data_IF_943552209624
#
_entry.id   IF_943552209624
#
_cell.length_a   1.000
_cell.length_b   1.000
_cell.length_c   1.000
_cell.angle_alpha   90.00
_cell.angle_beta   90.00
_cell.angle_gamma   90.00
#
_symmetry.space_group_name_H-M   'P 1'
#
loop_
_entity.id
_entity.type
_entity.pdbx_description
1 polymer ?
#
# COMPACT_ATOMS: atom_id res chain seq x y z
N UNK A 1 8.47 11.98 -53.26
CA UNK A 1 8.20 11.13 -54.70
C UNK A 1 6.51 10.59 -54.88
N UNK A 2 6.10 9.48 -54.00
CA UNK A 2 5.04 8.67 -54.00
C UNK A 2 3.73 9.94 -53.53
N UNK A 3 4.43 11.51 -53.34
CA UNK A 3 3.04 12.29 -52.98
C UNK A 3 2.84 13.56 -53.95
N UNK A 4 3.99 13.40 -54.85
CA UNK A 4 3.43 14.02 -55.97
C UNK A 4 3.77 13.45 -57.26
N UNK A 5 3.91 11.82 -56.96
CA UNK A 5 3.43 11.30 -58.40
C UNK A 5 3.41 10.02 -58.00
N UNK A 6 2.22 9.37 -57.83
CA UNK A 6 2.34 8.44 -57.87
C UNK A 6 2.72 6.96 -57.98
N UNK A 7 3.25 7.00 -58.99
CA UNK A 7 4.41 5.80 -60.10
C UNK A 7 5.37 6.05 -59.84
N UNK A 8 6.08 7.03 -58.70
CA UNK A 8 7.84 7.52 -59.02
C UNK A 8 8.47 6.14 -58.48
N UNK A 9 7.87 5.54 -57.50
CA UNK A 9 8.54 4.29 -57.53
C UNK A 9 8.71 2.92 -58.55
N UNK A 10 8.06 3.22 -59.22
CA UNK A 10 7.96 1.96 -59.86
C UNK A 10 8.42 2.28 -61.71
N UNK A 11 8.70 3.87 -61.56
CA UNK A 11 9.34 4.36 -62.70
C UNK A 11 10.32 4.36 -63.11
N UNK A 12 11.01 4.55 -64.45
CA UNK A 12 12.77 4.48 -64.81
C UNK A 12 13.07 5.74 -64.60
N UNK A 13 14.32 6.44 -64.88
CA UNK A 13 15.00 7.56 -64.70
C UNK A 13 13.65 8.37 -65.59
N UNK A 14 13.78 8.07 -66.79
CA UNK A 14 13.00 8.84 -67.61
C UNK A 14 11.84 9.03 -67.38
N UNK A 15 10.95 8.30 -67.19
CA UNK A 15 9.63 8.55 -66.88
C UNK A 15 9.47 9.71 -66.12
N UNK A 16 10.44 8.98 -64.84
CA UNK A 16 10.36 9.70 -63.64
C UNK A 16 10.55 11.22 -63.77
N UNK A 17 11.86 12.03 -64.69
CA UNK A 17 12.65 13.22 -65.07
C UNK A 17 10.79 13.54 -65.96
N UNK A 18 10.32 12.62 -66.84
CA UNK A 18 9.33 13.52 -67.83
C UNK A 18 7.53 13.35 -66.27
N UNK A 19 7.62 12.65 -65.61
CA UNK A 19 6.49 13.71 -64.70
C UNK A 19 7.14 14.87 -64.29
N UNK A 20 8.33 14.45 -63.64
CA UNK A 20 8.75 15.87 -63.21
C UNK A 20 8.58 17.10 -63.82
N UNK A 21 8.73 17.06 -65.28
CA UNK A 21 8.55 18.42 -66.25
C UNK A 21 7.35 18.19 -66.60
N UNK A 22 6.34 17.58 -66.82
CA UNK A 22 4.73 17.82 -66.66
C UNK A 22 4.65 18.37 -65.12
N UNK A 23 4.79 18.09 -64.38
CA UNK A 23 4.18 18.72 -62.82
C UNK A 23 4.52 20.05 -63.12
N UNK A 24 5.75 19.99 -63.36
CA UNK A 24 6.46 21.97 -63.87
C UNK A 24 5.64 22.64 -64.66
N UNK A 25 5.09 21.58 -65.85
CA UNK A 25 4.81 22.65 -66.95
C UNK A 25 2.89 22.94 -66.48
N UNK A 26 2.42 22.10 -65.93
CA UNK A 26 1.45 22.18 -65.22
C UNK A 26 1.29 23.04 -64.46
N UNK A 27 2.43 23.55 -63.69
CA UNK A 27 2.64 24.69 -62.62
C UNK A 27 1.91 23.66 -61.37
N UNK A 28 1.33 22.61 -61.20
CA UNK A 28 1.47 21.81 -59.94
C UNK A 28 2.64 21.91 -59.15
N UNK A 29 3.72 21.70 -59.68
CA UNK A 29 4.84 22.27 -58.61
C UNK A 29 5.72 23.63 -59.10
N UNK A 30 5.99 24.39 -58.21
CA UNK A 30 7.18 25.56 -58.94
C UNK A 30 9.08 24.54 -59.00
N UNK A 31 8.90 24.26 -59.36
CA UNK A 31 10.33 22.95 -59.79
C UNK A 31 10.98 23.95 -61.31
N UNK A 32 12.84 24.05 -60.43
CA UNK A 32 13.39 24.93 -61.58
C UNK A 32 13.74 23.99 -62.01
N UNK A 33 13.61 24.23 -63.92
CA UNK A 33 14.39 23.26 -64.78
C UNK A 33 15.85 22.84 -64.53
N UNK A 34 16.47 23.59 -63.90
CA UNK A 34 18.35 22.95 -63.03
C UNK A 34 18.01 22.29 -62.28
N UNK A 35 16.88 22.24 -61.38
CA UNK A 35 16.98 21.16 -60.04
C UNK A 35 16.51 20.00 -60.96
N UNK A 36 15.70 19.65 -61.54
CA UNK A 36 15.04 18.50 -62.81
C UNK A 36 16.29 18.23 -63.51
N UNK A 37 17.22 18.82 -63.73
CA UNK A 37 18.67 18.52 -64.49
C UNK A 37 19.82 18.11 -64.06
N UNK A 38 19.61 18.75 -62.60
CA UNK A 38 20.65 17.96 -61.22
C UNK A 38 20.41 16.77 -61.16
N UNK A 39 19.05 16.62 -60.76
CA UNK A 39 18.42 15.22 -60.12
C UNK A 39 18.57 14.14 -61.68
N UNK A 40 18.18 14.60 -62.54
CA UNK A 40 18.73 13.89 -63.98
C UNK A 40 19.89 13.51 -64.35
N UNK A 41 20.88 13.96 -64.14
CA UNK A 41 22.28 13.70 -64.29
C UNK A 41 23.05 12.73 -62.84
N UNK A 42 22.13 13.15 -61.83
CA UNK A 42 22.87 12.15 -60.79
C UNK A 42 21.89 10.36 -61.19
N UNK A 43 20.85 10.88 -61.37
CA UNK A 43 19.99 9.12 -61.39
C UNK A 43 20.80 8.48 -62.75
N UNK A 44 21.25 9.15 -63.87
CA UNK A 44 22.03 8.61 -64.86
C UNK A 44 22.85 8.04 -64.68
N UNK A 45 24.00 8.66 -63.30
CA UNK A 45 25.10 8.56 -63.14
C UNK A 45 25.07 6.91 -62.10
N UNK A 46 23.88 6.95 -61.47
CA UNK A 46 23.69 6.15 -60.45
C UNK A 46 23.04 4.87 -61.19
N UNK A 47 22.38 4.89 -62.40
CA UNK A 47 22.13 3.94 -63.68
C UNK A 47 23.05 3.68 -64.23
N UNK A 48 24.28 4.08 -64.70
CA UNK A 48 25.49 3.99 -64.89
C UNK A 48 26.38 2.74 -64.07
N UNK A 49 26.37 3.04 -62.67
CA UNK A 49 26.75 2.24 -61.98
C UNK A 49 25.99 1.16 -61.69
N UNK A 50 24.58 0.93 -61.98
CA UNK A 50 23.96 -0.53 -61.23
C UNK A 50 23.99 -0.98 -62.72
N UNK A 51 23.93 -0.69 -63.90
CA UNK A 51 23.58 -1.90 -65.11
C UNK A 51 24.85 -1.67 -65.73
N UNK A 52 25.94 -0.58 -65.89
CA UNK A 52 27.28 -0.73 -66.79
C UNK A 52 28.48 -0.93 -65.66
N UNK A 53 28.53 -1.06 -64.74
CA UNK A 53 29.57 -1.31 -63.53
C UNK A 53 30.46 -0.37 -63.46
N UNK A 54 30.10 0.85 -63.12
CA UNK A 54 30.72 2.26 -63.89
C UNK A 54 31.29 2.21 -62.37
N UNK A 55 32.59 2.86 -61.42
CA UNK A 55 33.02 3.21 -60.22
C UNK A 55 33.40 4.53 -60.40
N UNK A 56 32.49 5.36 -60.05
CA UNK A 56 32.57 7.07 -59.90
C UNK A 56 33.61 6.91 -58.82
N UNK A 57 34.46 8.47 -58.65
CA UNK A 57 35.34 8.59 -57.85
C UNK A 57 34.29 9.20 -56.66
N UNK A 58 35.40 8.59 -55.54
CA UNK A 58 34.72 8.86 -53.84
C UNK A 58 34.39 10.49 -54.11
N UNK A 59 34.60 11.59 -54.33
CA UNK A 59 34.48 12.92 -54.22
C UNK A 59 33.23 13.07 -55.15
N UNK A 60 33.13 12.41 -56.44
CA UNK A 60 31.69 12.74 -57.20
C UNK A 60 30.70 11.85 -56.54
N UNK A 61 30.59 10.85 -55.89
CA UNK A 61 29.84 10.14 -55.12
C UNK A 61 29.23 11.10 -53.54
N UNK A 62 29.85 11.90 -53.16
CA UNK A 62 30.00 12.85 -51.84
C UNK A 62 29.39 14.21 -52.64
N UNK A 63 29.85 14.31 -53.69
CA UNK A 63 29.09 15.94 -54.70
C UNK A 63 27.79 15.37 -54.55
N UNK A 64 27.40 14.04 -55.42
CA UNK A 64 26.12 14.29 -55.75
C UNK A 64 25.13 14.07 -54.57
N UNK A 65 25.31 12.88 -53.37
CA UNK A 65 25.07 13.35 -52.00
C UNK A 65 24.73 14.29 -51.80
N UNK A 66 25.46 15.68 -51.59
CA UNK A 66 25.22 16.83 -51.39
C UNK A 66 24.12 17.44 -51.77
N UNK A 67 24.23 16.75 -53.08
CA UNK A 67 23.36 17.72 -54.21
C UNK A 67 22.20 17.20 -54.46
N UNK A 68 22.02 16.22 -53.75
CA UNK A 68 20.57 15.36 -53.28
C UNK A 68 20.03 15.09 -52.53
N UNK A 69 20.35 16.26 -51.44
CA UNK A 69 20.20 16.28 -50.36
C UNK A 69 19.48 18.18 -50.66
N UNK A 70 20.31 18.56 -50.95
CA UNK A 70 19.49 20.28 -51.49
C UNK A 70 18.61 19.89 -52.11
N UNK A 71 18.81 19.10 -52.89
CA UNK A 71 17.35 18.87 -53.82
C UNK A 71 15.95 18.42 -53.32
N UNK A 72 16.55 17.53 -52.30
CA UNK A 72 15.09 16.93 -51.28
C UNK A 72 14.78 17.94 -50.41
N UNK A 73 15.87 18.85 -49.91
CA UNK A 73 14.97 19.99 -49.15
C UNK A 73 14.76 21.31 -49.98
N UNK A 74 14.81 21.24 -51.52
CA UNK A 74 13.94 22.14 -51.44
C UNK A 74 12.29 21.73 -51.81
N UNK A 75 12.39 20.15 -53.01
CA UNK A 75 10.99 20.10 -52.78
C UNK A 75 10.51 19.54 -51.46
N UNK A 76 10.47 19.25 -50.47
CA UNK A 76 10.10 19.23 -49.68
C UNK A 76 9.19 20.65 -49.27
N UNK A 77 10.27 21.61 -49.81
CA UNK A 77 8.86 22.96 -49.04
C UNK A 77 8.28 23.33 -50.44
N UNK A 78 8.40 22.59 -51.45
CA UNK A 78 7.51 23.06 -52.25
C UNK A 78 6.32 22.13 -52.72
N UNK A 79 6.32 21.03 -51.89
CA UNK A 79 5.29 20.39 -51.72
C UNK A 79 4.07 21.15 -50.76
N UNK A 80 2.83 21.45 -50.91
CA UNK A 80 1.99 21.83 -49.75
C UNK A 80 2.15 20.90 -48.92
N UNK A 81 1.86 21.54 -47.56
CA UNK A 81 1.08 20.80 -46.85
C UNK A 81 -0.48 20.06 -47.29
N UNK A 82 -0.68 18.69 -46.74
CA UNK A 82 -2.23 18.44 -46.98
C UNK A 82 -2.65 19.21 -46.77
N UNK A 83 -4.24 19.35 -47.05
CA UNK A 83 -5.00 20.23 -46.55
C UNK A 83 -5.72 19.05 -45.20
N UNK A 84 -6.78 19.55 -44.46
CA UNK A 84 -7.06 19.44 -43.83
C UNK A 84 -7.80 17.88 -43.64
N UNK A 85 -8.55 18.13 -44.63
CA UNK A 85 -9.43 17.27 -45.65
C UNK A 85 -8.50 16.13 -45.89
N UNK A 86 -7.45 16.31 -46.50
CA UNK A 86 -6.56 15.11 -46.74
C UNK A 86 -5.70 14.47 -45.99
N UNK A 87 -5.35 15.12 -44.75
CA UNK A 87 -5.39 14.61 -43.57
C UNK A 87 -6.33 13.99 -42.75
N UNK A 88 -7.57 14.19 -42.83
CA UNK A 88 -8.58 13.78 -42.24
C UNK A 88 -9.17 12.47 -42.94
N UNK A 89 -8.65 12.00 -44.29
CA UNK A 89 -8.93 10.83 -45.01
C UNK A 89 -7.51 9.93 -45.12
N UNK A 90 -6.53 10.48 -44.32
CA UNK A 90 -5.59 9.60 -43.66
C UNK A 90 -5.60 8.60 -42.52
N UNK A 91 -6.18 7.36 -42.76
CA UNK A 91 -6.50 6.36 -41.41
C UNK A 91 -5.14 6.12 -40.23
N UNK A 92 -3.87 7.17 -40.80
CA UNK A 92 -3.01 6.97 -39.25
C UNK A 92 -3.25 8.16 -38.88
N UNK A 93 -3.88 9.26 -38.84
CA UNK A 93 -3.77 10.77 -38.92
C UNK A 93 -5.19 10.50 -38.07
N UNK A 94 -6.17 9.74 -38.64
CA UNK A 94 -7.56 9.16 -37.61
C UNK A 94 -6.99 8.57 -36.60
N UNK A 95 -6.87 7.58 -36.47
CA UNK A 95 -6.01 6.67 -35.69
C UNK A 95 -4.99 7.49 -34.25
N UNK A 96 -4.44 8.66 -34.55
CA UNK A 96 -3.70 9.52 -33.41
C UNK A 96 -4.61 10.31 -33.41
N UNK A 97 -5.85 11.16 -33.76
CA UNK A 97 -6.16 12.08 -33.83
C UNK A 97 -7.66 11.22 -32.33
N UNK A 98 -7.61 10.31 -32.48
CA UNK A 98 -8.75 9.03 -31.43
C UNK A 98 -7.70 8.79 -30.60
N UNK A 99 -6.48 8.42 -30.60
CA UNK A 99 -5.88 8.64 -29.60
C UNK A 99 -5.09 9.82 -28.68
N UNK A 100 -5.30 10.62 -29.35
CA UNK A 100 -5.32 12.14 -28.33
C UNK A 100 -6.26 12.59 -27.61
N UNK A 101 -7.45 12.18 -28.47
CA UNK A 101 -8.84 12.84 -27.61
C UNK A 101 -8.77 11.60 -26.64
N UNK A 102 -8.82 10.35 -26.73
CA UNK A 102 -8.81 9.19 -26.17
C UNK A 102 -7.39 9.55 -24.52
N UNK A 103 -6.50 10.00 -25.04
CA UNK A 103 -6.02 9.84 -23.87
C UNK A 103 -6.06 11.23 -22.85
N UNK A 104 -6.45 12.53 -23.64
CA UNK A 104 -7.35 14.04 -23.13
C UNK A 104 -8.03 13.14 -22.42
N UNK A 105 -9.58 12.59 -22.28
CA UNK A 105 -10.11 12.09 -21.77
C UNK A 105 -9.83 11.39 -20.35
N UNK A 106 -9.43 10.34 -20.91
CA UNK A 106 -8.36 9.50 -19.66
C UNK A 106 -7.92 10.68 -18.49
N UNK A 107 -6.98 11.40 -19.42
CA UNK A 107 -6.23 12.17 -18.00
C UNK A 107 -7.53 12.98 -17.11
N UNK A 108 -8.80 13.43 -17.84
CA UNK A 108 -9.27 14.04 -17.38
C UNK A 108 -10.21 13.14 -16.55
N UNK A 109 -10.57 12.39 -16.27
CA UNK A 109 -11.04 11.19 -15.53
C UNK A 109 -10.08 10.62 -14.57
N UNK A 110 -9.03 10.45 -14.84
CA UNK A 110 -7.75 10.39 -14.01
C UNK A 110 -7.69 11.15 -12.67
N UNK A 111 -7.38 12.67 -13.44
CA UNK A 111 -7.44 13.48 -12.71
C UNK A 111 -8.83 14.19 -11.68
N UNK A 112 -9.77 13.95 -12.09
CA UNK A 112 -11.13 14.00 -11.20
C UNK A 112 -11.25 12.85 -10.70
N UNK A 113 -11.30 11.79 -10.56
CA UNK A 113 -10.74 10.77 -9.49
C UNK A 113 -9.75 10.72 -8.91
N UNK A 114 -8.99 11.29 -8.78
CA UNK A 114 -7.64 11.87 -8.00
C UNK A 114 -8.07 12.63 -7.14
N UNK A 115 -8.67 13.90 -7.55
CA UNK A 115 -9.54 15.25 -6.49
C UNK A 115 -10.89 14.67 -5.58
N UNK A 116 -11.39 13.69 -5.98
CA UNK A 116 -12.47 12.93 -5.21
C UNK A 116 -12.04 12.50 -4.55
N UNK A 117 -11.27 11.24 -4.50
CA UNK A 117 -10.08 10.81 -3.52
C UNK A 117 -9.48 11.32 -2.24
N UNK A 118 -8.95 12.38 -3.01
CA UNK A 118 -7.93 13.64 -2.18
C UNK A 118 -9.38 14.06 -1.24
N UNK A 119 -10.03 14.50 -1.82
CA UNK A 119 -11.43 14.95 -0.82
C UNK A 119 -11.90 14.54 0.14
N UNK A 120 -12.16 13.34 -0.17
CA UNK A 120 -12.83 12.16 0.09
C UNK A 120 -11.67 11.60 2.06
N UNK A 121 -10.38 11.99 1.53
CA UNK A 121 -8.96 12.14 2.43
C UNK A 121 -9.28 12.89 3.44
N UNK A 122 -9.27 14.41 2.89
CA UNK A 122 -9.19 15.42 3.89
C UNK A 122 -10.83 15.41 4.75
N UNK A 123 -12.09 15.35 4.20
CA UNK A 123 -13.25 14.83 4.61
C UNK A 123 -13.03 14.13 5.98
N UNK A 124 -12.54 13.02 5.82
CA UNK A 124 -12.31 12.34 6.57
C UNK A 124 -11.19 12.62 7.39
N UNK A 125 -10.26 13.45 6.86
CA UNK A 125 -9.37 14.16 7.81
C UNK A 125 -9.63 14.80 8.89
N UNK A 126 -10.83 15.93 8.62
CA UNK A 126 -11.54 17.05 9.18
C UNK A 126 -11.94 16.16 10.79
N UNK A 127 -13.08 14.99 9.82
CA UNK A 127 -13.84 14.16 11.02
C UNK A 127 -13.12 13.50 12.02
N UNK A 128 -12.53 12.78 11.80
CA UNK A 128 -12.08 11.71 12.68
C UNK A 128 -10.09 11.88 12.71
N UNK A 129 -9.56 12.81 12.37
CA UNK A 129 -8.23 13.29 12.53
C UNK A 129 -7.47 12.81 11.38
N UNK A 130 -6.55 13.56 10.62
CA UNK A 130 -5.39 12.79 9.93
C UNK A 130 -4.90 11.69 9.90
N UNK A 131 -4.37 11.60 11.15
CA UNK A 131 -3.54 10.90 11.61
C UNK A 131 -4.12 8.98 11.50
N UNK A 132 -5.66 9.08 12.01
CA UNK A 132 -6.63 7.97 12.19
C UNK A 132 -6.85 7.88 10.77
N UNK A 133 -7.32 9.20 9.73
CA UNK A 133 -7.70 8.42 8.45
C UNK A 133 -6.34 7.87 7.55
N UNK A 134 -5.08 8.05 8.11
CA UNK A 134 -3.86 7.89 7.29
C UNK A 134 -3.84 6.25 7.43
N UNK A 135 -3.64 6.11 8.77
CA UNK A 135 -3.74 4.82 9.51
C UNK A 135 -4.46 3.69 8.84
N UNK A 136 -5.65 4.17 9.00
CA UNK A 136 -6.46 3.54 8.35
C UNK A 136 -6.68 3.38 6.49
N UNK A 137 -6.31 4.15 5.90
CA UNK A 137 -5.95 3.86 4.54
C UNK A 137 -5.04 2.68 4.20
N UNK A 138 -3.57 2.73 4.90
CA UNK A 138 -2.23 2.07 5.00
C UNK A 138 -2.42 0.84 5.87
N UNK A 139 -4.16 0.34 6.54
CA UNK A 139 -4.47 -1.35 6.84
C UNK A 139 -3.76 -1.18 8.23
N UNK A 140 -3.20 0.04 8.97
CA UNK A 140 -2.66 -0.69 10.28
C UNK A 140 -3.23 -1.40 11.17
N UNK A 141 -2.71 -2.47 11.54
CA UNK A 141 -3.47 -3.62 13.10
C UNK A 141 -4.07 -3.06 13.95
N UNK A 142 -3.85 -1.90 14.35
CA UNK A 142 -4.25 -1.45 16.01
C UNK A 142 -5.81 -0.43 15.57
N UNK A 143 -6.04 0.08 14.41
CA UNK A 143 -7.67 0.06 13.90
C UNK A 143 -8.03 -0.65 13.82
N UNK A 144 -7.16 -1.59 12.23
CA UNK A 144 -8.21 -2.82 12.34
C UNK A 144 -9.05 -3.40 13.73
N UNK A 145 -7.89 -3.48 14.59
CA UNK A 145 -8.46 -4.34 16.06
C UNK A 145 -9.61 -3.39 16.64
N UNK A 146 -9.76 -2.23 16.21
CA UNK A 146 -10.41 -1.26 17.22
C UNK A 146 -11.91 -1.32 16.42
N UNK A 147 -11.87 -0.97 14.99
CA UNK A 147 -13.32 -1.03 14.31
C UNK A 147 -13.81 -2.46 13.79
N UNK A 148 -12.95 -3.30 13.61
CA UNK A 148 -14.12 -4.61 14.12
C UNK A 148 -14.91 -4.81 14.27
N UNK A 149 -16.18 -5.98 14.61
CA UNK A 149 -16.80 -6.30 15.66
C UNK A 149 -16.06 -7.06 16.82
N UNK A 150 -16.51 -6.67 18.14
CA UNK A 150 -15.79 -7.11 19.35
C UNK A 150 -16.40 -8.48 19.13
N UNK A 151 -15.74 -9.51 19.98
CA UNK A 151 -16.68 -10.59 20.70
C UNK A 151 -16.99 -10.89 21.87
N UNK A 152 -18.16 -10.87 22.67
CA UNK A 152 -18.25 -11.37 23.51
C UNK A 152 -18.24 -13.05 23.63
N UNK A 153 -17.06 -12.86 24.82
CA UNK A 153 -17.13 -14.44 25.13
C UNK A 153 -16.73 -14.70 26.84
N UNK A 154 -17.33 -15.65 26.79
CA UNK A 154 -16.97 -16.31 28.90
C UNK A 154 -15.44 -17.12 28.48
N UNK A 155 -14.70 -16.67 29.38
CA UNK A 155 -12.93 -17.78 29.28
C UNK A 155 -12.94 -19.12 30.65
N UNK A 156 -12.91 -19.68 30.91
CA UNK A 156 -12.96 -20.92 31.84
C UNK A 156 -14.46 -21.50 32.46
N UNK A 157 -14.87 -21.41 33.74
CA UNK A 157 -15.80 -22.33 34.54
C UNK A 157 -15.61 -22.52 35.92
N UNK A 158 -16.02 -21.15 36.69
CA UNK A 158 -17.04 -20.24 36.14
C UNK A 158 -16.04 -19.61 35.43
N UNK A 159 -16.96 -18.79 34.48
CA UNK A 159 -16.33 -17.77 33.44
C UNK A 159 -15.86 -16.28 33.96
N UNK A 160 -14.93 -15.96 33.11
CA UNK A 160 -14.85 -14.29 32.90
C UNK A 160 -15.62 -13.93 31.54
N UNK A 161 -16.24 -13.42 31.64
CA UNK A 161 -16.62 -12.60 30.29
C UNK A 161 -15.57 -10.98 30.12
N UNK A 162 -15.41 -11.23 28.99
CA UNK A 162 -14.66 -9.84 28.50
C UNK A 162 -14.95 -9.86 26.55
N UNK A 163 -14.78 -8.57 25.94
CA UNK A 163 -15.21 -8.55 24.91
C UNK A 163 -13.83 -7.61 24.19
N UNK A 164 -13.35 -8.86 23.53
CA UNK A 164 -11.83 -8.81 22.63
C UNK A 164 -12.25 -8.60 21.09
N UNK A 165 -11.13 -8.18 20.65
CA UNK A 165 -11.01 -8.24 19.21
C UNK A 165 -11.57 -9.48 18.66
N UNK A 166 -10.52 -10.45 18.97
CA UNK A 166 -10.54 -11.68 18.28
C UNK A 166 -11.27 -12.59 19.62
N UNK A 167 -11.35 -13.81 19.78
CA UNK A 167 -11.24 -15.35 20.60
C UNK A 167 -10.55 -15.60 21.01
N UNK A 168 -10.11 -15.51 22.03
CA UNK A 168 -8.63 -15.83 23.08
C UNK A 168 -8.33 -17.61 22.68
N UNK A 169 -7.11 -17.91 22.26
CA UNK A 169 -7.29 -19.30 21.95
C UNK A 169 -6.71 -20.09 23.18
N UNK A 170 -7.25 -20.90 23.82
CA UNK A 170 -6.55 -22.10 24.98
C UNK A 170 -5.23 -22.28 24.95
N UNK A 171 -4.51 -22.63 25.72
CA UNK A 171 -3.16 -22.50 25.49
C UNK A 171 -3.03 -23.79 26.24
N UNK A 172 -2.26 -24.81 25.63
CA UNK A 172 -1.90 -26.55 26.26
C UNK A 172 -0.50 -25.93 26.30
N UNK A 173 0.31 -25.98 27.69
CA UNK A 173 1.33 -26.15 28.21
C UNK A 173 2.62 -25.62 28.03
N UNK A 174 2.27 -24.09 27.20
CA UNK A 174 3.87 -23.36 26.70
C UNK A 174 3.77 -21.97 26.99
N UNK A 175 2.97 -22.15 27.45
CA UNK A 175 2.83 -20.34 27.79
C UNK A 175 2.41 -20.18 29.38
N UNK A 176 3.49 -20.08 29.65
CA UNK A 176 3.55 -20.14 31.50
C UNK A 176 3.59 -19.02 32.07
N UNK A 177 2.32 -17.71 32.47
CA UNK A 177 1.88 -16.92 33.24
C UNK A 177 0.89 -18.37 34.73
N UNK A 178 1.92 -18.89 35.48
CA UNK A 178 1.89 -19.86 36.66
C UNK A 178 2.15 -19.15 38.07
N UNK A 179 1.37 -19.26 38.47
CA UNK A 179 1.39 -19.55 39.99
C UNK A 179 1.92 -20.26 40.47
N UNK A 180 3.19 -20.90 41.12
CA UNK A 180 3.76 -22.19 41.02
C UNK A 180 3.16 -22.92 42.18
N UNK A 181 2.24 -22.22 43.24
CA UNK A 181 1.71 -23.08 44.50
C UNK A 181 0.35 -22.90 43.85
N UNK A 182 -0.22 -22.71 42.56
CA UNK A 182 -1.16 -23.08 42.75
C UNK A 182 -1.71 -24.05 40.92
N UNK A 183 -2.95 -24.58 41.31
CA UNK A 183 -3.26 -25.60 39.80
C UNK A 183 -3.81 -24.90 38.85
N UNK A 184 -3.11 -24.69 37.40
CA UNK A 184 -3.75 -23.69 36.67
C UNK A 184 -4.86 -24.48 35.80
N UNK A 185 -5.85 -24.35 35.67
CA UNK A 185 -7.39 -25.47 35.13
C UNK A 185 -7.53 -24.61 33.90
N UNK A 186 -7.36 -23.67 33.57
CA UNK A 186 -7.51 -23.29 32.41
C UNK A 186 -6.55 -21.75 31.88
N UNK A 187 -6.13 -21.79 30.85
CA UNK A 187 -5.31 -20.12 29.72
C UNK A 187 -5.78 -20.11 28.75
N UNK A 188 -6.31 -18.64 28.01
CA UNK A 188 -6.46 -18.44 27.51
C UNK A 188 -5.47 -17.15 27.07
N UNK A 189 -5.69 -17.21 25.44
CA UNK A 189 -4.27 -16.07 25.36
C UNK A 189 -4.85 -15.18 24.21
N UNK A 190 -4.51 -14.45 24.06
CA UNK A 190 -4.59 -13.27 22.31
C UNK A 190 -3.39 -12.26 22.37
N UNK A 191 -2.66 -12.34 21.08
CA UNK A 191 -1.69 -10.92 21.13
C UNK A 191 -2.49 -10.38 19.56
N UNK A 192 -1.97 -9.74 19.30
CA UNK A 192 -1.64 -9.23 18.03
C UNK A 192 -0.64 -9.18 17.22
N UNK A 193 -0.12 -9.04 15.84
CA UNK A 193 1.05 -9.27 15.24
C UNK A 193 2.29 -9.27 15.82
N UNK A 194 2.43 -8.19 15.94
CA UNK A 194 3.81 -7.63 16.71
C UNK A 194 4.12 -7.76 18.32
N UNK A 195 3.05 -8.18 18.39
CA UNK A 195 3.10 -8.47 20.32
C UNK A 195 2.61 -6.91 21.08
N UNK A 196 2.72 -6.06 20.52
CA UNK A 196 2.71 -5.10 21.40
C UNK A 196 1.22 -4.97 22.39
N UNK A 197 0.64 -6.18 21.98
CA UNK A 197 -0.84 -6.29 22.82
C UNK A 197 -0.99 -7.75 23.07
N UNK A 198 -0.86 -8.00 24.22
CA UNK A 198 -1.13 -9.11 24.79
C UNK A 198 -2.29 -9.61 26.32
N UNK A 199 -2.66 -10.29 25.92
CA UNK A 199 -4.10 -10.43 27.09
C UNK A 199 -4.05 -11.98 27.38
N UNK A 200 -4.16 -12.00 28.70
CA UNK A 200 -4.00 -13.86 29.35
C UNK A 200 -5.16 -13.63 30.06
N UNK A 201 -5.87 -14.47 30.03
CA UNK A 201 -7.18 -14.91 31.28
C UNK A 201 -7.20 -16.27 31.45
N UNK A 202 -6.40 -16.15 33.12
CA UNK A 202 -6.35 -17.80 33.03
C UNK A 202 -7.49 -17.50 35.21
N UNK A 203 -7.67 -19.55 34.76
CA UNK A 203 -8.26 -19.69 36.18
C UNK A 203 -7.17 -20.31 36.96
N UNK A 204 -7.60 -20.59 38.40
CA UNK A 204 -6.64 -21.04 39.24
C UNK A 204 -7.28 -21.85 40.24
N UNK A 205 -7.17 -23.02 40.63
CA UNK A 205 -7.57 -23.82 41.79
C UNK A 205 -6.46 -24.02 43.04
N UNK A 206 -7.47 -23.78 44.41
CA UNK A 206 -5.91 -24.09 45.36
C UNK A 206 -6.70 -25.34 45.98
N UNK A 207 -5.69 -25.63 46.60
CA UNK A 207 -6.33 -26.86 47.76
C UNK A 207 -6.36 -26.47 49.31
N UNK A 208 -6.32 -25.15 49.31
CA UNK A 208 -6.60 -24.43 50.53
C UNK A 208 -7.14 -22.88 50.18
N UNK A 209 -8.06 -22.70 51.11
CA UNK A 209 -8.61 -21.68 51.12
C UNK A 209 -7.89 -20.14 51.39
N UNK A 210 -7.77 -19.19 50.01
CA UNK A 210 -7.05 -18.11 50.17
C UNK A 210 -7.91 -17.18 51.06
N UNK A 211 -6.45 -16.56 51.74
CA UNK A 211 -7.21 -15.68 52.81
C UNK A 211 -7.29 -14.47 51.61
N UNK A 212 -8.25 -13.53 52.33
CA UNK A 212 -8.37 -12.18 51.26
C UNK A 212 -7.22 -11.11 51.67
N UNK A 213 -6.59 -11.12 52.82
CA UNK A 213 -5.94 -10.22 53.63
C UNK A 213 -4.53 -10.60 52.52
N UNK A 214 -4.23 -12.08 52.21
CA UNK A 214 -3.14 -12.17 51.31
C UNK A 214 -3.23 -12.49 49.48
N UNK A 215 -3.98 -12.11 49.15
CA UNK A 215 -4.57 -12.05 47.81
C UNK A 215 -3.92 -11.35 47.36
N UNK A 216 -3.40 -10.15 47.91
CA UNK A 216 -2.52 -8.86 47.29
C UNK A 216 -1.15 -9.85 46.95
N UNK A 217 -0.76 -10.24 47.50
CA UNK A 217 0.87 -10.65 47.58
C UNK A 217 0.69 -12.00 46.62
N UNK A 218 -0.30 -12.84 46.46
CA UNK A 218 -0.67 -13.80 45.34
C UNK A 218 -0.28 -12.64 44.15
N UNK A 219 -0.72 -11.71 43.72
CA UNK A 219 -0.88 -10.76 42.72
C UNK A 219 0.26 -10.40 42.52
N UNK A 220 1.25 -9.77 43.44
CA UNK A 220 2.19 -9.22 43.85
C UNK A 220 3.61 -10.15 42.73
N UNK A 221 3.15 -11.62 43.08
CA UNK A 221 3.99 -12.70 42.79
C UNK A 221 4.44 -12.86 41.22
N UNK A 222 3.46 -12.37 40.64
CA UNK A 222 3.40 -12.10 38.98
C UNK A 222 4.16 -11.15 38.46
N UNK A 223 4.52 -10.15 39.25
CA UNK A 223 5.22 -8.45 38.95
C UNK A 223 6.94 -9.25 38.97
N UNK A 224 7.18 -10.49 39.69
CA UNK A 224 8.24 -11.02 39.22
C UNK A 224 8.68 -11.89 38.05
N UNK A 225 7.86 -12.46 38.08
CA UNK A 225 7.86 -12.96 36.55
C UNK A 225 7.44 -11.90 35.18
N UNK A 226 6.89 -11.13 35.56
CA UNK A 226 7.22 -10.06 34.27
C UNK A 226 8.28 -9.65 33.98
N UNK A 227 9.15 -9.35 35.21
CA UNK A 227 10.31 -8.71 35.48
C UNK A 227 11.72 -9.78 34.47
N UNK A 228 11.22 -11.10 35.16
CA UNK A 228 11.88 -12.44 34.41
C UNK A 228 11.98 -12.13 32.34
N UNK A 229 10.96 -11.81 32.23
CA UNK A 229 10.02 -11.56 30.74
C UNK A 229 10.56 -10.56 30.15
N UNK A 230 11.04 -9.96 30.80
CA UNK A 230 11.63 -8.32 30.47
C UNK A 230 11.06 -7.57 30.40
N UNK A 231 10.03 -7.41 31.27
CA UNK A 231 9.53 -5.97 31.72
C UNK A 231 10.64 -5.17 32.51
N UNK A 232 10.89 -4.11 32.55
CA UNK A 232 11.73 -3.14 33.92
C UNK A 232 11.11 -1.94 34.21
N UNK A 233 11.65 -1.49 34.83
CA UNK A 233 11.43 0.08 35.61
C UNK A 233 9.84 0.14 36.07
N UNK A 234 9.18 -1.35 36.38
CA UNK A 234 7.97 -1.47 36.61
C UNK A 234 7.27 -0.81 37.62
N UNK A 235 6.14 0.73 37.69
CA UNK A 235 5.67 1.25 38.51
C UNK A 235 4.27 0.84 38.82
N UNK A 236 3.90 0.70 40.18
CA UNK A 236 2.85 -0.16 40.33
C UNK A 236 1.55 0.65 41.62
N UNK A 237 0.40 0.25 41.24
CA UNK A 237 -0.45 0.89 41.76
C UNK A 237 -1.39 0.34 42.11
N UNK A 238 -1.87 -0.11 43.14
CA UNK A 238 -2.77 -0.77 44.01
C UNK A 238 -4.45 -0.11 43.65
N UNK A 239 -5.21 -0.87 43.17
CA UNK A 239 -6.48 -0.32 43.80
C UNK A 239 -7.93 -1.74 43.71
N UNK A 240 -8.78 -1.59 44.19
CA UNK A 240 -9.96 -2.29 43.90
C UNK A 240 -10.64 -1.79 42.53
N UNK A 241 -10.93 -3.36 42.17
CA UNK A 241 -11.53 -3.72 40.65
C UNK A 241 -13.24 -4.38 40.89
N UNK A 242 -13.48 -3.12 40.67
CA UNK A 242 -15.36 -3.75 40.50
C UNK A 242 -15.58 -3.75 39.12
N UNK A 243 -16.48 -4.68 38.82
CA UNK A 243 -17.12 -5.21 37.25
C UNK A 243 -18.39 -4.34 37.54
N UNK A 244 -19.05 -4.53 35.88
CA UNK A 244 -20.38 -4.08 36.04
C UNK A 244 -21.45 -4.98 36.82
N UNK A 245 -21.39 -5.75 37.13
CA UNK A 245 -22.15 -6.78 38.06
C UNK A 245 -21.87 -7.08 39.22
N UNK A 246 -20.57 -5.90 39.73
CA UNK A 246 -20.40 -5.34 40.84
C UNK A 246 -19.34 -6.93 42.17
N UNK A 247 -19.14 -7.38 40.82
CA UNK A 247 -18.25 -8.69 41.62
C UNK A 247 -16.95 -7.23 42.18
N UNK A 248 -16.27 -8.00 43.05
CA UNK A 248 -15.60 -7.17 43.43
C UNK A 248 -13.92 -7.85 43.70
N UNK A 249 -12.51 -7.61 42.50
CA UNK A 249 -11.28 -7.86 42.51
C UNK A 249 -10.42 -6.92 42.87
N UNK A 250 -8.97 -7.59 42.66
CA UNK A 250 -8.36 -6.16 42.85
C UNK A 250 -7.35 -5.81 41.89
N UNK A 251 -7.00 -4.89 41.46
CA UNK A 251 -6.21 -4.68 40.02
C UNK A 251 -4.84 -4.31 40.33
N UNK A 252 -3.55 -4.74 40.14
CA UNK A 252 -2.07 -3.85 40.10
C UNK A 252 -1.84 -3.55 38.88
N UNK A 253 -1.44 -2.01 38.16
CA UNK A 253 -1.67 -1.71 37.63
C UNK A 253 -0.66 -0.69 37.28
N UNK A 254 -0.13 -0.49 36.24
CA UNK A 254 1.26 0.94 36.42
C UNK A 254 1.71 0.81 34.77
N UNK A 255 3.02 1.52 34.76
CA UNK A 255 4.04 1.66 33.71
C UNK A 255 5.01 0.63 33.41
N UNK A 256 5.64 0.35 32.44
CA UNK A 256 6.99 -0.54 32.60
C UNK A 256 7.69 -0.30 31.28
N UNK A 257 8.92 -0.81 31.25
CA UNK A 257 9.54 -0.74 29.62
C UNK A 257 9.89 -1.99 29.52
N UNK A 258 9.54 -2.38 27.90
CA UNK A 258 9.29 -3.35 27.55
C UNK A 258 10.63 -3.82 26.64
N UNK A 259 11.35 -4.80 26.84
CA UNK A 259 12.56 -5.52 26.57
C UNK A 259 12.09 -5.92 24.76
N UNK A 260 12.42 -5.06 23.94
CA UNK A 260 12.10 -5.62 22.13
C UNK A 260 13.70 -6.47 21.63
N UNK A 261 14.73 -5.67 22.20
CA UNK A 261 15.78 -6.30 21.52
C UNK A 261 16.99 -6.08 22.94
N UNK A 262 18.13 -6.34 22.97
CA UNK A 262 19.44 -6.27 24.09
C UNK A 262 19.22 -5.31 24.78
N UNK A 263 19.30 -3.96 23.59
CA UNK A 263 19.46 -2.90 24.54
C UNK A 263 17.98 -1.58 23.93
N UNK A 264 17.18 -2.36 23.17
CA UNK A 264 16.04 -1.04 22.96
C UNK A 264 14.78 -1.73 23.65
N UNK A 265 14.38 -0.63 24.45
CA UNK A 265 12.91 -0.51 25.09
C UNK A 265 12.04 0.29 25.08
N UNK A 266 10.89 -0.17 24.69
CA UNK A 266 9.48 0.38 24.38
C UNK A 266 8.64 0.60 25.98
N UNK A 267 8.19 1.85 25.92
CA UNK A 267 7.31 2.15 26.92
C UNK A 267 5.77 1.45 26.94
N UNK A 268 5.13 1.15 28.07
CA UNK A 268 3.96 0.19 28.08
C UNK A 268 3.29 0.59 29.38
N UNK A 269 2.67 -0.31 28.97
CA UNK A 269 1.55 -0.28 30.59
C UNK A 269 1.45 -1.76 30.82
N UNK A 270 1.10 -2.24 32.04
CA UNK A 270 0.54 -3.27 32.35
C UNK A 270 -0.76 -3.50 33.19
N UNK A 271 -1.94 -4.31 33.49
CA UNK A 271 -2.73 -4.41 34.50
C UNK A 271 -3.01 -6.31 34.79
N UNK A 272 -2.73 -5.96 35.91
CA UNK A 272 -3.02 -7.70 36.68
C UNK A 272 -4.25 -7.81 37.06
N UNK A 273 -5.09 -8.24 37.05
CA UNK A 273 -6.31 -8.16 37.41
C UNK A 273 -6.82 -9.25 38.14
N UNK A 274 -7.19 -9.76 39.64
CA UNK A 274 -7.61 -10.71 39.92
C UNK A 274 -8.82 -10.75 40.84
N UNK A 275 -9.21 -11.89 40.49
CA UNK A 275 -11.21 -12.14 41.37
C UNK A 275 -10.93 -13.35 42.53
N UNK A 276 -11.00 -13.48 43.25
CA UNK A 276 -10.81 -14.57 44.32
C UNK A 276 -12.30 -15.32 44.31
N UNK A 277 -12.19 -16.17 44.36
CA UNK A 277 -13.30 -17.53 44.11
C UNK A 277 -13.21 -17.98 45.33
N UNK A 278 -14.39 -19.13 45.59
CA UNK A 278 -14.25 -20.29 46.40
C UNK A 278 -13.20 -21.28 47.05
N UNK A 279 -12.52 -21.82 45.98
CA UNK A 279 -11.72 -22.92 45.11
C UNK A 279 -10.43 -22.65 44.50
N UNK A 280 -10.23 -20.97 44.64
CA UNK A 280 -9.07 -20.46 44.08
C UNK A 280 -9.46 -19.10 43.53
N UNK A 281 -8.63 -18.91 42.80
CA UNK A 281 -9.19 -17.04 42.16
C UNK A 281 -8.67 -17.01 40.39
N UNK A 282 -8.92 -16.02 39.88
CA UNK A 282 -9.07 -16.20 38.77
C UNK A 282 -8.20 -14.60 38.24
N UNK A 283 -7.42 -14.48 36.77
CA UNK A 283 -6.46 -13.87 36.78
C UNK A 283 -7.09 -13.18 35.41
N UNK A 284 -6.35 -11.82 34.82
CA UNK A 284 -6.68 -11.18 33.79
C UNK A 284 -5.42 -10.28 33.58
N UNK A 285 -4.16 -10.94 32.76
CA UNK A 285 -2.79 -10.07 32.52
C UNK A 285 -3.26 -9.48 31.12
N UNK A 286 -2.82 -8.48 31.10
CA UNK A 286 -3.03 -7.17 30.35
C UNK A 286 -1.69 -6.65 29.60
N UNK A 287 -1.36 -7.10 28.98
CA UNK A 287 -0.08 -5.92 28.56
C UNK A 287 0.09 -5.19 27.64
N UNK A 288 0.20 -4.21 27.33
CA UNK A 288 0.51 -3.07 26.25
C UNK A 288 1.31 -2.48 25.92
N UNK A 289 2.23 -2.61 24.68
CA UNK A 289 2.90 -1.18 24.83
C UNK A 289 2.68 0.20 24.30
N UNK A 290 3.27 1.35 24.35
CA UNK A 290 2.81 2.83 24.46
C UNK A 290 2.70 3.09 22.77
N UNK A 291 1.97 2.75 22.25
CA UNK A 291 1.27 2.42 21.04
C UNK A 291 0.15 3.13 20.39
N UNK A 292 0.03 3.43 19.36
CA UNK A 292 -1.48 4.37 19.04
C UNK A 292 -2.34 3.37 19.01
N UNK A 293 -3.60 3.45 20.05
CA UNK A 293 -5.03 2.95 19.32
C UNK A 293 -4.94 2.23 20.95
N UNK A 294 -3.89 1.65 21.08
CA UNK A 294 -3.42 0.00 21.80
C UNK A 294 -4.40 0.60 23.59
N UNK A 295 -4.22 1.95 23.93
CA UNK A 295 -4.64 2.59 25.21
C UNK A 295 -6.30 2.62 24.71
N UNK A 296 -6.80 2.34 23.78
CA UNK A 296 -8.25 2.28 23.76
C UNK A 296 -8.82 1.20 23.48
N UNK A 297 -7.93 0.12 23.18
CA UNK A 297 -8.29 -1.19 22.42
C UNK A 297 -8.13 -1.82 23.97
N UNK A 298 -6.83 -1.32 24.97
CA UNK A 298 -7.19 -2.12 26.27
C UNK A 298 -7.58 -1.35 27.48
N UNK A 299 -8.79 0.05 27.23
CA UNK A 299 -9.52 0.25 28.03
C UNK A 299 -10.93 -0.53 28.13
N UNK A 300 -10.88 -0.26 26.68
CA UNK A 300 -12.33 -1.11 26.20
C UNK A 300 -12.26 -2.61 26.57
N UNK A 301 -11.05 -3.34 26.55
CA UNK A 301 -10.99 -4.65 27.31
C UNK A 301 -11.35 -4.21 28.54
N UNK A 302 -10.14 -3.76 29.58
CA UNK A 302 -10.58 -3.24 31.14
C UNK A 302 -12.26 -3.24 31.77
N UNK A 303 -12.76 -2.28 30.47
CA UNK A 303 -14.62 -1.85 31.00
C UNK A 303 -15.45 -3.18 30.57
N UNK A 304 -15.32 -3.84 29.70
CA UNK A 304 -15.92 -4.77 29.89
C UNK A 304 -15.87 -6.32 30.30
N UNK A 305 -14.40 -6.31 31.26
CA UNK A 305 -14.69 -7.61 32.16
C UNK A 305 -15.69 -7.82 32.91
N UNK A 306 -16.08 -8.95 33.31
CA UNK A 306 -17.25 -9.36 33.81
C UNK A 306 -17.12 -10.61 34.69
N UNK A 307 -17.54 -10.89 35.73
CA UNK A 307 -17.90 -12.42 36.58
C UNK A 307 -18.42 -12.34 36.52
N UNK A 308 -19.34 -13.69 36.82
CA UNK A 308 -20.56 -14.46 37.58
C UNK A 308 -20.26 -14.28 39.16
N UNK A 309 -21.25 -13.77 39.72
CA UNK A 309 -21.09 -13.95 41.00
C UNK A 309 -21.59 -15.33 41.45
N UNK A 310 -20.75 -16.06 42.00
CA UNK A 310 -21.28 -17.46 42.71
C UNK A 310 -22.03 -17.00 43.77
N UNK A 311 -23.35 -18.05 43.65
CA UNK A 311 -24.32 -17.90 43.94
C UNK A 311 -24.21 -18.44 45.12
N UNK A 312 -23.83 -17.95 46.56
CA UNK A 312 -23.89 -18.70 47.71
C UNK A 312 -25.32 -19.57 47.48
N UNK A 313 -24.58 -20.78 48.04
CA UNK A 313 -25.81 -22.47 47.96
C UNK A 313 -25.85 -22.21 49.50
#
# INVERSE_FOLDING_TARGET
EKEVYDRALESTTNELITGLNNLRELKQVSISKNSINRIKEIFNRADLVKFAKFLPEKNIIEKDLKVISEEINIFSRLIPEPSEEQKLKDLNYQKEVINRLRNKRLRIVSFSLTLLLFTIFVLSGFLNGFQYTFDRITFNENVRLLEKPWINSEYGSPGIFLQTPEALTRQNENYKFLFDDFNLDSQFYFSNSDLSLELFVSNYSSKTKINPENFQFVLESKLDDLEEKGLQNILLAFDEFETNNKAKGLIISGSSDYRVSKNNFIPGKYSVIGFLTETGFKTIVLLQHEVRYLDKIGNRILSSIDVLKEEKK
#
